data_IF_223862906482
#
_entry.id   IF_223862906482
#
_cell.length_a   1.000
_cell.length_b   1.000
_cell.length_c   1.000
_cell.angle_alpha   90.00
_cell.angle_beta   90.00
_cell.angle_gamma   90.00
#
_symmetry.space_group_name_H-M   'P 1'
#
loop_
_entity.id
_entity.type
_entity.pdbx_description
1 polymer ?
#
# COMPACT_ATOMS: atom_id res chain seq x y z
N UNK A 1 -6.67 13.43 5.73
CA UNK A 1 -5.14 13.46 6.05
C UNK A 1 -4.90 11.75 6.20
N UNK A 2 -5.24 11.20 4.79
CA UNK A 2 -4.36 9.55 4.90
C UNK A 2 -3.52 9.41 3.98
N UNK A 3 -2.97 10.35 3.62
CA UNK A 3 -1.94 10.55 2.44
C UNK A 3 -0.79 10.09 2.94
N UNK A 4 0.10 9.28 2.30
CA UNK A 4 1.50 9.53 2.14
C UNK A 4 2.50 8.87 2.82
N UNK A 5 2.40 8.96 4.20
CA UNK A 5 3.12 7.66 4.66
C UNK A 5 3.05 6.36 5.88
N UNK A 6 1.98 5.63 5.24
CA UNK A 6 2.03 3.96 5.55
C UNK A 6 2.81 3.39 4.73
N UNK A 7 3.82 3.32 5.32
CA UNK A 7 4.65 2.12 4.91
C UNK A 7 3.85 0.89 5.60
N UNK A 8 3.96 -0.51 4.67
CA UNK A 8 2.86 -1.27 4.55
C UNK A 8 2.59 -1.53 6.03
N UNK A 9 1.91 -1.54 7.04
CA UNK A 9 1.25 -1.85 8.29
C UNK A 9 1.70 -3.32 8.58
N UNK A 10 2.04 -4.08 8.98
CA UNK A 10 1.67 -5.70 8.93
C UNK A 10 0.57 -5.65 8.94
N UNK A 11 0.22 -5.21 9.70
CA UNK A 11 -1.86 -5.85 9.29
C UNK A 11 -2.40 -5.96 8.27
N UNK A 12 -1.58 -4.86 7.18
CA UNK A 12 -2.37 -4.15 6.33
C UNK A 12 -1.52 -4.78 5.08
N UNK A 13 -0.36 -5.41 5.00
CA UNK A 13 0.50 -6.35 4.24
C UNK A 13 -0.16 -7.68 4.59
N UNK A 14 -0.59 -8.52 5.94
CA UNK A 14 -1.06 -9.19 5.64
C UNK A 14 -2.35 -9.67 5.03
N UNK A 15 -3.08 -8.25 5.24
CA UNK A 15 -4.59 -8.53 4.76
C UNK A 15 -4.40 -8.46 3.00
N UNK A 16 -3.47 -8.53 2.20
CA UNK A 16 -3.38 -8.55 0.74
C UNK A 16 -2.94 -9.94 0.08
N UNK A 17 -4.09 -10.20 -0.76
CA UNK A 17 -3.76 -11.67 -1.59
C UNK A 17 -2.47 -11.79 -1.80
N UNK A 18 -1.86 -13.00 -1.72
CA UNK A 18 -0.50 -13.75 -2.14
C UNK A 18 -0.33 -14.58 -2.72
N UNK A 19 0.50 -14.68 -3.98
CA UNK A 19 0.81 -15.23 -4.94
C UNK A 19 0.79 -16.62 -4.38
N UNK A 20 0.24 -17.59 -5.37
CA UNK A 20 0.32 -19.05 -4.22
C UNK A 20 1.54 -20.51 -5.16
N UNK A 21 1.88 -19.25 -6.20
CA UNK A 21 2.78 -20.62 -7.16
C UNK A 21 3.96 -19.22 -7.90
N UNK A 22 5.11 -20.09 -7.92
CA UNK A 22 5.95 -19.08 -9.09
C UNK A 22 7.08 -18.63 -7.62
N UNK A 23 7.94 -17.84 -8.55
CA UNK A 23 9.31 -16.99 -8.02
C UNK A 23 9.03 -16.18 -6.84
N UNK A 24 7.80 -15.73 -6.46
CA UNK A 24 7.15 -15.21 -5.85
C UNK A 24 6.42 -15.25 -4.81
N UNK A 25 6.43 -16.64 -4.46
CA UNK A 25 4.93 -17.66 -3.88
C UNK A 25 5.02 -17.14 -2.39
N UNK A 26 4.11 -16.50 -1.61
CA UNK A 26 4.25 -16.02 -0.44
C UNK A 26 3.93 -14.43 -0.44
N UNK A 27 4.73 -13.88 -1.61
CA UNK A 27 4.42 -12.35 -1.60
C UNK A 27 3.32 -12.02 -1.95
N UNK A 28 2.93 -10.62 -1.71
CA UNK A 28 1.72 -10.31 -2.57
C UNK A 28 1.16 -10.26 -3.99
N UNK A 29 0.02 -10.51 -4.28
CA UNK A 29 -0.04 -10.19 -6.02
C UNK A 29 0.15 -9.28 -6.71
N UNK A 30 0.02 -8.06 -5.72
CA UNK A 30 0.53 -7.07 -6.55
C UNK A 30 2.24 -6.77 -6.54
N UNK A 31 3.01 -7.55 -5.89
CA UNK A 31 4.43 -7.04 -5.68
C UNK A 31 5.18 -8.11 -7.23
N UNK A 32 3.80 -9.23 -7.54
CA UNK A 32 4.34 -9.44 -9.13
C UNK A 32 3.77 -8.84 -10.30
N UNK A 33 3.19 -8.08 -9.98
CA UNK A 33 2.36 -6.97 -11.37
C UNK A 33 3.25 -6.50 -11.13
N UNK A 34 3.65 -5.22 -10.13
CA UNK A 34 4.57 -4.58 -10.49
C UNK A 34 5.94 -5.03 -11.00
N UNK A 35 6.44 -5.92 -10.43
CA UNK A 35 7.95 -6.47 -10.69
C UNK A 35 7.78 -6.75 -12.11
N UNK A 36 6.85 -7.16 -12.88
CA UNK A 36 6.60 -7.65 -14.08
C UNK A 36 6.52 -6.20 -14.68
N UNK A 37 6.08 -5.25 -14.65
CA UNK A 37 5.85 -3.38 -15.12
C UNK A 37 7.63 -3.08 -15.41
N UNK A 38 8.08 -3.36 -14.23
CA UNK A 38 9.63 -3.11 -14.31
C UNK A 38 10.86 -3.62 -15.00
N UNK A 39 10.02 -4.93 -14.87
CA UNK A 39 11.13 -5.68 -15.47
C UNK A 39 10.65 -5.53 -16.88
N UNK A 40 9.66 -5.14 -17.67
CA UNK A 40 9.16 -4.99 -19.14
C UNK A 40 9.55 -3.54 -19.57
N UNK A 41 9.26 -2.78 -18.80
CA UNK A 41 9.79 -1.61 -19.04
C UNK A 41 11.43 -0.73 -18.37
N UNK A 42 12.41 -1.44 -18.44
CA UNK A 42 13.74 -1.94 -17.78
C UNK A 42 13.40 -0.39 -16.96
N UNK A 43 12.63 -0.79 -15.94
CA UNK A 43 12.50 0.50 -14.86
C UNK A 43 12.15 1.88 -15.33
N UNK A 44 11.91 2.40 -16.75
CA UNK A 44 11.57 3.24 -17.26
C UNK A 44 9.44 3.85 -17.01
N UNK A 45 9.56 4.31 -16.01
CA UNK A 45 8.24 4.07 -15.60
C UNK A 45 7.65 6.07 -15.60
N UNK A 46 6.45 5.99 -16.35
CA UNK A 46 5.37 7.21 -16.66
C UNK A 46 4.15 6.50 -16.19
N UNK A 47 3.57 8.08 -15.26
CA UNK A 47 2.47 7.69 -14.62
C UNK A 47 1.04 7.02 -15.77
N UNK A 48 0.96 7.10 -17.03
CA UNK A 48 0.04 6.65 -18.47
C UNK A 48 0.47 5.36 -18.24
N UNK A 49 1.49 5.09 -18.68
CA UNK A 49 1.69 3.33 -18.51
C UNK A 49 1.70 2.65 -17.62
N UNK A 50 1.52 2.87 -16.19
CA UNK A 50 1.02 2.57 -14.90
C UNK A 50 -0.34 2.16 -15.08
N UNK A 51 -1.03 3.56 -15.67
CA UNK A 51 -2.60 3.23 -15.36
C UNK A 51 -3.17 2.70 -16.81
N UNK A 52 -2.39 2.82 -17.48
CA UNK A 52 -2.58 1.93 -19.09
C UNK A 52 -2.77 -0.12 -18.26
N UNK A 53 -1.28 -0.35 -18.15
CA UNK A 53 -1.34 -1.77 -17.49
C UNK A 53 -1.90 -2.37 -16.61
N UNK A 54 -2.28 -1.48 -15.44
CA UNK A 54 -3.02 -1.60 -14.40
C UNK A 54 -4.43 -1.92 -14.83
N UNK A 55 -4.99 -1.02 -15.37
CA UNK A 55 -6.11 -1.48 -16.37
C UNK A 55 -6.22 -2.44 -16.84
N UNK A 56 -5.09 -2.81 -18.01
CA UNK A 56 -5.22 -3.99 -18.63
C UNK A 56 -5.12 -5.39 -18.18
N UNK A 57 -4.28 -5.35 -16.96
CA UNK A 57 -4.24 -6.35 -15.87
C UNK A 57 -5.73 -6.74 -15.05
N UNK A 58 -6.14 -5.40 -14.93
CA UNK A 58 -7.30 -5.79 -14.19
C UNK A 58 -8.67 -5.64 -15.13
N UNK A 59 -8.75 -6.20 -16.29
CA UNK A 59 -9.21 -6.47 -17.16
C UNK A 59 -9.69 -8.37 -17.26
N UNK A 60 -8.75 -8.72 -16.79
CA UNK A 60 -8.39 -10.31 -16.44
C UNK A 60 -8.88 -10.91 -14.71
N UNK A 61 -8.18 -9.89 -14.03
CA UNK A 61 -8.35 -9.93 -12.52
C UNK A 61 -8.74 -8.74 -11.98
N UNK A 62 -9.64 -8.38 -10.96
CA UNK A 62 -9.64 -6.75 -10.41
C UNK A 62 -8.63 -6.88 -9.26
N UNK A 63 -8.11 -5.99 -8.99
CA UNK A 63 -7.54 -5.65 -7.59
C UNK A 63 -8.01 -5.23 -6.89
N UNK A 64 -7.96 -5.59 -5.77
CA UNK A 64 -8.69 -4.68 -4.41
C UNK A 64 -8.15 -3.11 -3.91
N UNK A 65 -9.18 -2.46 -3.49
CA UNK A 65 -9.04 -1.45 -2.99
C UNK A 65 -7.58 -1.82 -2.52
N UNK A 66 -7.20 -2.24 -1.81
CA UNK A 66 -5.85 -2.32 -0.94
C UNK A 66 -4.45 -3.03 -1.48
N UNK A 67 -4.96 -3.63 -2.74
CA UNK A 67 -3.62 -3.92 -3.73
C UNK A 67 -3.56 -2.70 -4.46
N UNK A 68 -4.19 -1.94 -5.08
CA UNK A 68 -4.31 -0.60 -5.69
C UNK A 68 -3.41 0.71 -4.49
N UNK A 69 -4.04 0.23 -2.98
CA UNK A 69 -3.36 1.37 -2.78
C UNK A 69 -1.45 1.10 -2.24
N UNK A 70 -1.46 -0.48 -2.07
CA UNK A 70 -0.37 -0.75 -2.26
C UNK A 70 1.16 -0.28 -3.54
N UNK A 71 0.49 -0.47 -4.75
CA UNK A 71 1.14 0.28 -5.75
C UNK A 71 2.34 1.19 -5.47
N UNK A 72 2.54 2.22 -4.25
CA UNK A 72 3.53 3.20 -4.57
C UNK A 72 4.35 2.46 -3.72
N UNK A 73 4.13 2.07 -2.82
CA UNK A 73 5.36 1.10 -2.13
C UNK A 73 5.96 0.05 -2.61
N UNK A 74 5.15 -0.84 -3.53
CA UNK A 74 5.60 -2.11 -4.23
C UNK A 74 6.56 -1.66 -5.50
N UNK A 75 6.37 -0.30 -6.05
CA UNK A 75 6.98 0.21 -6.93
C UNK A 75 8.36 0.29 -6.83
N UNK A 76 8.09 1.25 -5.22
CA UNK A 76 9.93 2.26 -4.53
C UNK A 76 10.42 0.61 -3.87
N UNK A 77 10.05 -0.84 -3.62
CA UNK A 77 10.38 -1.91 -3.04
C UNK A 77 11.34 -2.27 -4.29
N UNK A 78 10.75 -2.65 -5.48
CA UNK A 78 11.31 -3.14 -6.73
C UNK A 78 12.34 -2.29 -7.66
N UNK A 79 11.59 -1.02 -7.45
CA UNK A 79 12.93 -0.07 -8.12
C UNK A 79 14.25 -0.15 -6.91
N UNK A 80 14.05 -0.20 -5.74
CA UNK A 80 15.12 0.03 -5.02
C UNK A 80 15.72 -1.35 -5.14
N UNK A 81 15.08 -2.20 -5.27
CA UNK A 81 16.31 -3.86 -4.70
C UNK A 81 16.45 -4.10 -6.97
N UNK A 82 16.07 -3.68 -7.58
CA UNK A 82 17.04 -3.62 -8.85
C UNK A 82 18.04 -2.58 -8.65
N UNK A 83 18.40 -1.30 -8.48
CA UNK A 83 19.15 -0.51 -8.10
C UNK A 83 20.06 -1.05 -7.14
N UNK A 84 19.73 -1.99 -6.22
CA UNK A 84 20.94 -2.80 -5.42
C UNK A 84 21.41 -4.25 -6.50
N UNK A 85 20.49 -4.81 -6.82
CA UNK A 85 21.00 -5.86 -8.22
C UNK A 85 22.04 -5.27 -9.11
N UNK A 86 22.08 -3.90 -9.56
CA UNK A 86 22.69 -3.08 -10.78
C UNK A 86 24.05 -2.56 -10.04
N UNK A 87 24.04 -1.94 -8.92
CA UNK A 87 24.76 -1.54 -8.19
C UNK A 87 25.60 -2.40 -7.80
N UNK A 88 25.48 -3.60 -7.28
CA UNK A 88 26.45 -5.06 -7.10
C UNK A 88 27.19 -5.24 -8.68
N UNK A 89 26.49 -5.35 -9.77
CA UNK A 89 27.10 -5.87 -11.18
C UNK A 89 28.56 -4.84 -11.34
N UNK A 90 27.73 -3.82 -11.17
CA UNK A 90 28.74 -2.54 -11.60
C UNK A 90 29.78 -2.45 -10.51
N UNK A 91 29.88 -2.94 -9.42
CA UNK A 91 30.80 -2.96 -8.18
C UNK A 91 31.52 -4.52 -8.98
N UNK A 92 31.40 -5.85 -9.26
CA UNK A 92 31.90 -6.88 -9.75
C UNK A 92 32.52 -6.21 -10.68
N UNK A 93 31.80 -5.40 -11.98
CA UNK A 93 32.96 -5.03 -13.16
C UNK A 93 33.91 -4.38 -12.88
N UNK A 94 33.98 -3.47 -11.66
CA UNK A 94 34.99 -2.60 -11.11
C UNK A 94 36.18 -3.26 -10.41
N UNK A 95 35.88 -4.17 -10.23
CA UNK A 95 36.53 -5.39 -9.72
C UNK A 95 37.51 -6.13 -10.42
N UNK A 96 36.42 -6.22 -11.45
CA UNK A 96 37.35 -7.27 -12.68
C UNK A 96 38.11 -6.18 -13.56
N UNK A 97 38.12 -5.02 -13.82
CA UNK A 97 38.91 -4.06 -13.87
C UNK A 97 40.04 -3.69 -13.36
N UNK A 98 39.48 -3.81 -12.21
CA UNK A 98 41.00 -3.93 -11.12
C UNK A 98 42.21 -4.84 -11.35
N UNK A 99 41.35 -5.83 -11.15
CA UNK A 99 42.22 -7.32 -11.13
C UNK A 99 43.18 -7.24 -12.36
N UNK A 100 42.52 -6.96 -13.70
CA UNK A 100 42.71 -6.47 -15.03
C UNK A 100 44.40 -5.54 -15.06
N UNK A 101 43.89 -3.95 -14.33
CA UNK A 101 45.08 -3.62 -13.92
C UNK A 101 46.07 -3.90 -13.15
N UNK A 102 46.02 -5.02 -12.20
CA UNK A 102 46.87 -5.49 -11.29
C UNK A 102 47.90 -6.53 -12.15
N UNK A 103 46.64 -7.23 -13.07
CA UNK A 103 47.67 -8.53 -14.08
C UNK A 103 48.44 -7.62 -15.19
N UNK A 104 48.10 -6.92 -15.48
CA UNK A 104 48.61 -6.01 -16.68
C UNK A 104 50.01 -5.15 -16.22
N UNK A 105 49.94 -4.61 -14.90
CA UNK A 105 50.97 -4.22 -14.35
C UNK A 105 52.20 -5.61 -13.89
N UNK A 106 51.78 -6.60 -13.18
CA UNK A 106 52.53 -7.86 -13.03
C UNK A 106 53.34 -8.29 -14.61
N UNK A 107 52.41 -8.49 -15.72
CA UNK A 107 53.12 -8.27 -16.99
C UNK A 107 54.08 -7.60 -17.59
N UNK A 108 53.42 -6.37 -17.34
CA UNK A 108 54.42 -5.07 -17.62
C UNK A 108 55.75 -5.12 -16.93
N UNK A 109 56.27 -5.56 -15.60
CA UNK A 109 57.16 -5.65 -15.00
C UNK A 109 58.16 -6.79 -15.12
N UNK A 110 57.37 -8.11 -15.69
CA UNK A 110 57.84 -9.47 -16.12
C UNK A 110 58.70 -8.84 -17.87
N UNK A 111 57.99 -8.04 -18.43
CA UNK A 111 58.67 -7.90 -19.26
C UNK A 111 59.84 -7.12 -19.06
N UNK A 112 60.21 -6.50 -18.31
CA UNK A 112 61.35 -5.48 -17.72
C UNK A 112 62.60 -6.47 -17.44
N UNK A 113 61.80 -7.17 -16.44
CA UNK A 113 62.95 -8.44 -15.66
C UNK A 113 63.38 -9.55 -16.75
N UNK A 114 64.89 -10.01 -16.91
CA UNK A 114 64.85 -11.41 -17.80
C UNK A 114 64.38 -12.83 -17.15
N UNK A 115 64.32 -12.51 -16.13
CA UNK A 115 64.35 -13.38 -15.16
C UNK A 115 63.06 -14.32 -15.02
N UNK A 116 61.95 -13.59 -14.76
CA UNK A 116 60.56 -13.69 -14.55
C UNK A 116 59.73 -14.54 -16.33
N UNK A 117 59.20 -15.54 -16.27
CA UNK A 117 58.62 -16.41 -17.73
C UNK A 117 56.95 -15.38 -17.67
N UNK A 118 56.63 -14.81 -18.85
CA UNK A 118 55.17 -14.34 -18.71
C UNK A 118 54.44 -15.55 -18.71
N UNK A 119 55.05 -17.07 -19.30
CA UNK A 119 54.14 -18.00 -19.29
C UNK A 119 54.02 -18.62 -17.43
N UNK A 120 54.64 -18.21 -16.57
CA UNK A 120 54.03 -18.69 -15.42
C UNK A 120 53.22 -17.72 -14.90
N UNK A 121 53.42 -16.47 -14.95
CA UNK A 121 52.29 -15.64 -14.96
C UNK A 121 50.91 -15.92 -15.68
N UNK A 122 51.01 -16.12 -16.84
CA UNK A 122 49.46 -16.71 -17.50
C UNK A 122 48.79 -17.65 -16.83
N UNK A 123 50.12 -18.93 -16.40
CA UNK A 123 48.78 -19.63 -15.91
C UNK A 123 48.22 -19.44 -14.89
N UNK A 124 49.05 -18.50 -13.75
CA UNK A 124 48.26 -18.18 -12.50
C UNK A 124 46.74 -17.43 -12.48
N UNK A 125 46.24 -16.89 -14.33
CA UNK A 125 45.11 -16.92 -14.02
C UNK A 125 43.70 -17.84 -14.63
N UNK A 126 42.77 -17.61 -13.58
CA UNK A 126 41.72 -18.45 -13.64
C UNK A 126 41.14 -18.32 -14.69
N UNK A 127 40.34 -19.27 -15.26
CA UNK A 127 39.45 -19.18 -16.01
C UNK A 127 38.41 -18.01 -16.02
N UNK A 128 38.09 -17.96 -14.80
CA UNK A 128 36.49 -17.63 -14.43
C UNK A 128 36.69 -16.16 -14.06
N UNK A 129 37.71 -15.69 -14.05
CA UNK A 129 38.51 -14.59 -13.62
C UNK A 129 38.23 -13.65 -15.21
N UNK A 130 38.52 -14.65 -16.62
CA UNK A 130 38.21 -13.82 -18.02
C UNK A 130 36.71 -13.20 -17.49
N UNK A 131 36.35 -12.14 -17.43
CA UNK A 131 35.25 -11.30 -17.58
C UNK A 131 35.34 -10.50 -18.88
N UNK A 132 34.14 -9.90 -19.17
CA UNK A 132 34.05 -8.93 -20.73
C UNK A 132 35.23 -7.96 -20.13
N UNK A 133 34.58 -7.46 -18.88
CA UNK A 133 35.26 -5.87 -18.15
C UNK A 133 36.80 -6.20 -18.24
N UNK A 134 37.34 -7.60 -17.28
CA UNK A 134 38.73 -7.55 -17.38
C UNK A 134 39.47 -7.74 -18.89
N UNK A 135 38.86 -8.81 -19.72
CA UNK A 135 39.43 -8.33 -21.11
C UNK A 135 39.56 -7.10 -21.72
N UNK A 136 38.26 -6.54 -21.64
CA UNK A 136 38.60 -5.22 -22.42
C UNK A 136 39.46 -3.96 -21.45
N UNK A 137 39.58 -4.52 -20.35
CA UNK A 137 40.50 -3.59 -19.64
C UNK A 137 42.12 -3.81 -20.17
N UNK A 138 42.09 -5.25 -19.82
CA UNK A 138 43.36 -5.64 -20.26
C UNK A 138 43.97 -5.35 -21.70
N UNK A 139 43.45 -5.46 -22.81
CA UNK A 139 42.95 -5.24 -23.96
C UNK A 139 43.45 -3.15 -24.16
N UNK A 140 42.60 -2.81 -23.31
CA UNK A 140 43.24 -1.52 -23.28
C UNK A 140 44.55 -0.61 -22.98
N UNK A 141 44.86 -1.73 -21.84
CA UNK A 141 46.15 -1.34 -20.85
C UNK A 141 47.20 -1.34 -22.11
N UNK A 142 46.96 -2.63 -23.14
CA UNK A 142 47.74 -3.20 -23.37
C UNK A 142 47.75 -2.65 -24.96
N UNK A 143 47.19 -1.40 -25.28
CA UNK A 143 47.19 -0.60 -26.85
C UNK A 143 49.05 -0.29 -26.78
N UNK A 144 49.27 -0.49 -28.06
CA UNK A 144 50.83 0.06 -28.12
C UNK A 144 51.68 -1.20 -27.97
N UNK A 145 51.18 -2.59 -27.80
CA UNK A 145 51.81 -3.75 -28.17
C UNK A 145 51.43 -4.49 -29.37
N UNK A 146 52.22 -4.92 -30.30
CA UNK A 146 51.71 -5.87 -31.49
C UNK A 146 51.20 -6.81 -30.89
N UNK A 147 50.04 -6.98 -31.49
CA UNK A 147 48.87 -8.01 -30.91
C UNK A 147 49.35 -9.70 -31.26
N UNK A 148 50.07 -9.62 -32.78
CA UNK A 148 50.29 -10.83 -33.00
C UNK A 148 52.11 -11.27 -32.50
N UNK A 149 52.20 -10.56 -31.49
CA UNK A 149 53.78 -10.65 -30.80
C UNK A 149 53.75 -10.97 -29.79
N UNK A 150 53.07 -10.21 -29.08
CA UNK A 150 52.53 -10.00 -27.55
C UNK A 150 52.00 -11.73 -27.06
N UNK A 151 53.05 -12.19 -26.19
CA UNK A 151 52.26 -13.82 -25.99
C UNK A 151 50.92 -13.77 -25.00
N UNK A 152 51.09 -12.71 -24.21
CA UNK A 152 50.07 -12.50 -23.08
C UNK A 152 48.46 -12.16 -24.16
N UNK A 153 49.18 -11.27 -25.24
CA UNK A 153 47.68 -11.40 -25.74
C UNK A 153 47.19 -12.51 -27.03
N UNK A 154 47.95 -13.31 -27.61
CA UNK A 154 47.80 -13.94 -28.28
C UNK A 154 47.28 -15.63 -27.31
N UNK A 155 47.81 -15.74 -25.81
CA UNK A 155 47.05 -16.10 -24.93
C UNK A 155 45.58 -15.98 -24.95
N UNK A 156 45.36 -14.78 -24.59
CA UNK A 156 44.38 -14.08 -24.36
C UNK A 156 43.26 -14.35 -25.36
N UNK A 157 43.25 -14.22 -26.92
CA UNK A 157 42.67 -14.33 -27.97
C UNK A 157 42.12 -15.96 -28.16
N UNK A 158 43.67 -17.20 -27.60
CA UNK A 158 43.37 -18.31 -27.55
C UNK A 158 42.04 -18.49 -26.35
N UNK A 159 42.18 -18.46 -25.53
CA UNK A 159 40.89 -18.78 -24.34
C UNK A 159 39.83 -17.97 -24.96
N UNK A 160 39.39 -17.09 -25.51
CA UNK A 160 38.65 -16.20 -25.77
C UNK A 160 37.95 -16.94 -27.26
N UNK A 161 38.58 -17.85 -27.74
CA UNK A 161 38.23 -18.38 -28.93
C UNK A 161 37.92 -19.85 -28.48
N UNK A 162 38.29 -20.22 -27.34
CA UNK A 162 37.73 -21.91 -26.77
C UNK A 162 36.31 -21.40 -25.95
N UNK A 163 36.41 -19.79 -25.85
CA UNK A 163 34.84 -19.57 -25.41
C UNK A 163 33.75 -19.23 -26.77
N UNK A 164 34.77 -18.94 -27.74
CA UNK A 164 34.03 -19.09 -29.12
C UNK A 164 33.52 -17.30 -29.13
N UNK A 165 34.47 -16.55 -28.77
CA UNK A 165 34.47 -14.91 -28.59
C UNK A 165 35.36 -14.47 -29.16
N UNK A 166 35.74 -13.29 -29.40
CA UNK A 166 36.85 -12.60 -30.17
C UNK A 166 37.41 -11.16 -28.95
N UNK A 167 38.34 -10.69 -29.43
CA UNK A 167 38.45 -9.39 -28.34
C UNK A 167 37.54 -8.21 -28.97
N UNK A 168 37.56 -7.68 -30.34
CA UNK A 168 36.81 -7.44 -30.42
C UNK A 168 34.96 -7.12 -29.99
N UNK A 169 34.62 -8.52 -30.10
CA UNK A 169 33.21 -8.75 -29.74
C UNK A 169 33.38 -8.83 -27.88
N UNK A 170 34.19 -9.18 -27.02
CA UNK A 170 34.27 -8.90 -26.11
C UNK A 170 33.96 -7.42 -25.25
N UNK A 171 34.92 -6.64 -26.11
CA UNK A 171 35.01 -4.98 -25.92
C UNK A 171 33.41 -4.58 -26.28
N UNK A 172 32.73 -4.56 -27.07
CA UNK A 172 32.27 -4.41 -27.54
C UNK A 172 30.47 -4.55 -26.72
N UNK A 173 30.87 -5.93 -26.15
CA UNK A 173 29.85 -6.56 -25.18
C UNK A 173 30.23 -5.93 -23.86
N UNK A 174 31.53 -5.57 -23.32
CA UNK A 174 31.64 -4.71 -22.18
C UNK A 174 31.26 -3.10 -22.38
N UNK A 175 31.40 -2.37 -23.31
CA UNK A 175 30.63 -1.14 -23.79
C UNK A 175 29.37 -1.27 -23.55
N UNK A 176 28.53 -1.89 -24.41
CA UNK A 176 27.09 -2.18 -24.18
C UNK A 176 26.78 -2.62 -23.40
N UNK A 177 27.55 -2.98 -22.15
CA UNK A 177 27.15 -3.83 -20.65
C UNK A 177 27.16 -2.64 -20.16
N UNK A 178 27.81 -1.80 -19.85
CA UNK A 178 28.10 -0.34 -19.45
C UNK A 178 27.04 0.78 -19.46
N UNK A 179 26.88 0.38 -21.12
CA UNK A 179 25.45 1.55 -21.22
C UNK A 179 24.59 0.63 -21.27
N UNK A 180 24.30 -0.28 -20.57
CA UNK A 180 22.85 -0.85 -20.23
C UNK A 180 22.50 -0.28 -18.56
N UNK A 181 23.92 -0.68 -17.93
CA UNK A 181 23.60 -0.36 -16.16
C UNK A 181 23.51 1.02 -16.13
N UNK A 182 24.31 1.84 -17.25
CA UNK A 182 24.07 3.74 -16.87
C UNK A 182 22.32 4.21 -17.61
N UNK A 183 21.92 3.80 -18.06
CA UNK A 183 20.67 3.89 -18.78
C UNK A 183 19.18 3.24 -17.63
N UNK A 184 19.65 2.03 -17.41
CA UNK A 184 18.85 1.32 -16.18
C UNK A 184 18.70 2.22 -14.89
N UNK A 185 20.12 2.80 -14.13
CA UNK A 185 20.27 3.47 -13.48
C UNK A 185 19.70 4.94 -13.35
N UNK A 186 19.97 5.27 -14.40
CA UNK A 186 19.15 6.43 -14.61
C UNK A 186 17.80 6.29 -14.87
N UNK A 187 17.15 5.54 -15.54
CA UNK A 187 15.31 4.81 -15.14
C UNK A 187 15.16 4.64 -13.74
N UNK A 188 15.78 3.94 -12.96
CA UNK A 188 15.32 4.26 -11.84
C UNK A 188 15.08 4.97 -10.48
N UNK A 189 16.71 5.95 -10.68
CA UNK A 189 16.66 7.07 -9.79
C UNK A 189 15.15 8.17 -10.91
N UNK A 190 15.17 8.38 -12.33
CA UNK A 190 14.25 9.38 -12.90
C UNK A 190 12.61 8.64 -12.32
N UNK A 191 12.65 7.25 -12.07
CA UNK A 191 11.34 6.70 -11.43
C UNK A 191 10.78 6.95 -10.71
N UNK A 192 11.81 6.82 -9.29
CA UNK A 192 11.97 6.91 -8.05
C UNK A 192 11.60 8.34 -7.60
N UNK A 193 12.21 9.46 -8.50
CA UNK A 193 11.34 10.25 -8.62
C UNK A 193 10.50 10.99 -8.85
N UNK A 194 9.99 10.56 -9.58
CA UNK A 194 8.58 10.33 -10.41
C UNK A 194 7.26 9.95 -9.12
N UNK A 195 7.73 8.50 -8.91
CA UNK A 195 6.57 8.16 -7.89
C UNK A 195 6.69 9.10 -6.27
N UNK A 196 7.52 9.97 -6.06
CA UNK A 196 7.58 10.58 -4.96
C UNK A 196 6.60 12.22 -5.48
N UNK A 197 7.11 12.10 -6.69
CA UNK A 197 6.23 13.95 -7.10
C UNK A 197 4.55 13.71 -7.79
N UNK A 198 4.08 12.13 -7.55
CA UNK A 198 2.96 11.91 -8.32
C UNK A 198 1.41 11.58 -6.99
N UNK A 199 0.54 12.70 -7.62
CA UNK A 199 -0.68 12.38 -6.79
C UNK A 199 -0.96 11.16 -6.62
N UNK A 200 -1.21 10.35 -5.75
CA UNK A 200 -1.76 8.92 -5.91
C UNK A 200 -3.13 8.78 -5.79
N UNK A 201 -3.70 9.95 -4.88
CA UNK A 201 -5.15 9.88 -5.01
C UNK A 201 -5.57 10.04 -6.34
N UNK A 202 -5.47 11.04 -7.47
CA UNK A 202 -5.91 10.91 -8.75
C UNK A 202 -5.19 9.55 -9.28
N UNK A 203 -4.08 8.86 -9.43
CA UNK A 203 -3.79 7.49 -9.86
C UNK A 203 -5.16 6.86 -9.81
N UNK A 204 -5.02 6.68 -8.32
CA UNK A 204 -6.00 5.86 -7.33
C UNK A 204 -7.50 6.03 -8.18
N UNK A 205 -7.97 7.22 -8.31
CA UNK A 205 -9.29 7.06 -9.11
C UNK A 205 -9.35 7.02 -10.03
N UNK A 206 -8.30 6.50 -11.17
CA UNK A 206 -8.32 6.61 -12.86
C UNK A 206 -8.24 5.14 -12.65
N UNK A 207 -8.01 4.34 -11.96
CA UNK A 207 -7.82 2.87 -12.13
C UNK A 207 -8.25 1.86 -11.34
N UNK A 208 -9.27 2.66 -10.16
CA UNK A 208 -10.21 1.72 -8.96
C UNK A 208 -11.34 1.49 -9.85
N UNK A 209 -11.64 0.39 -10.32
CA UNK A 209 -13.07 -0.55 -10.90
C UNK A 209 -13.46 0.27 -10.31
N UNK A 210 -13.72 0.12 -8.88
CA UNK A 210 -15.11 0.69 -8.05
C UNK A 210 -15.56 2.23 -8.28
N UNK A 211 -14.58 2.86 -8.22
CA UNK A 211 -14.98 4.61 -9.08
C UNK A 211 -15.85 4.50 -10.29
N UNK A 212 -15.22 3.57 -11.46
CA UNK A 212 -15.79 3.45 -12.23
C UNK A 212 -17.43 2.46 -12.51
N UNK A 213 -17.40 1.94 -11.63
CA UNK A 213 -18.91 1.27 -11.60
C UNK A 213 -20.08 2.73 -10.80
N UNK A 214 -19.37 3.50 -9.89
CA UNK A 214 -20.45 4.24 -9.55
C UNK A 214 -20.61 6.09 -10.50
N UNK A 215 -19.59 5.88 -11.68
CA UNK A 215 -20.16 6.86 -12.76
C UNK A 215 -21.21 7.57 -12.72
N UNK A 216 -22.24 6.68 -12.98
CA UNK A 216 -23.72 6.99 -12.97
C UNK A 216 -24.34 8.06 -12.05
N UNK A 217 -23.79 8.34 -10.70
CA UNK A 217 -24.33 8.73 -9.24
C UNK A 217 -23.58 9.60 -8.69
N UNK A 218 -24.25 11.16 -9.38
CA UNK A 218 -24.15 12.78 -9.12
C UNK A 218 -23.33 12.54 -7.71
N UNK A 219 -23.93 11.55 -6.65
CA UNK A 219 -23.54 11.55 -5.52
C UNK A 219 -22.51 11.13 -4.66
N UNK A 220 -21.63 10.27 -5.49
CA UNK A 220 -20.35 9.98 -5.88
C UNK A 220 -19.43 10.71 -6.62
N UNK A 221 -20.25 11.29 -7.64
CA UNK A 221 -19.11 11.93 -8.97
C UNK A 221 -18.53 13.32 -8.14
N UNK A 222 -20.01 13.80 -7.53
CA UNK A 222 -19.59 15.61 -7.38
C UNK A 222 -19.30 15.11 -5.54
N UNK A 223 -18.88 14.58 -5.45
CA UNK A 223 -18.18 14.30 -3.71
C UNK A 223 -16.86 14.14 -3.55
N UNK A 224 -16.80 14.81 -2.74
CA UNK A 224 -15.12 14.85 -2.28
C UNK A 224 -14.10 13.55 -2.14
N UNK A 225 -13.05 13.77 -2.06
CA UNK A 225 -12.16 12.65 -2.25
C UNK A 225 -12.45 11.67 -0.57
N UNK A 226 -12.61 12.40 0.20
CA UNK A 226 -13.22 11.96 1.68
C UNK A 226 -14.24 11.27 1.39
N UNK A 227 -15.24 11.21 0.72
CA UNK A 227 -16.29 10.80 0.96
C UNK A 227 -16.19 10.04 -0.03
N UNK A 228 -15.89 9.74 -1.23
CA UNK A 228 -15.83 9.31 -1.65
C UNK A 228 -15.14 7.29 -1.11
N UNK A 229 -13.88 7.91 -0.60
CA UNK A 229 -12.94 6.60 0.20
C UNK A 229 -13.66 6.26 1.72
N UNK A 230 -15.13 7.18 1.63
CA UNK A 230 -15.91 6.15 3.14
C UNK A 230 -16.89 5.14 1.87
N UNK A 231 -17.23 5.60 0.86
CA UNK A 231 -18.00 4.20 -0.24
C UNK A 231 -16.61 3.19 -0.21
N UNK A 232 -15.72 3.15 -0.87
CA UNK A 232 -14.74 2.55 -0.93
C UNK A 232 -14.00 1.40 0.12
N UNK A 233 -13.94 2.43 1.47
CA UNK A 233 -14.11 1.69 3.18
C UNK A 233 -15.33 0.83 3.39
N UNK A 234 -16.36 1.34 2.64
CA UNK A 234 -18.10 0.57 3.37
C UNK A 234 -17.61 -0.48 2.02
N UNK A 235 -17.18 -0.77 1.23
CA UNK A 235 -17.03 -1.91 0.52
C UNK A 235 -15.90 -2.90 0.82
N UNK A 236 -14.67 -2.21 1.62
CA UNK A 236 -13.57 -3.09 1.99
C UNK A 236 -14.31 -3.58 3.64
N UNK A 237 -14.69 -3.26 4.08
CA UNK A 237 -15.21 -3.17 5.15
C UNK A 237 -16.41 -4.93 4.70
N UNK A 238 -17.03 -4.81 3.83
CA UNK A 238 -18.21 -5.77 3.51
C UNK A 238 -17.09 -6.82 2.97
N UNK A 239 -16.30 -6.90 2.26
CA UNK A 239 -15.59 -7.96 1.74
C UNK A 239 -15.24 -8.66 2.40
N UNK A 240 -13.98 -8.24 3.28
CA UNK A 240 -13.47 -8.49 4.66
C UNK A 240 -14.32 -9.68 5.75
N UNK A 241 -15.74 -9.05 5.75
CA UNK A 241 -16.70 -10.27 6.32
C UNK A 241 -17.43 -10.62 5.82
N UNK A 242 -17.12 -11.17 4.29
CA UNK A 242 -17.86 -11.78 3.49
C UNK A 242 -16.99 -12.90 2.61
N UNK A 243 -17.50 -13.72 1.42
CA UNK A 243 -16.47 -14.34 0.46
C UNK A 243 -17.09 -13.56 -0.77
N UNK A 244 -17.20 -12.18 -0.82
CA UNK A 244 -17.67 -11.96 -2.20
C UNK A 244 -16.93 -10.50 -2.64
N UNK A 245 -16.53 -10.58 -3.85
CA UNK A 245 -15.86 -9.42 -3.79
C UNK A 245 -16.04 -8.43 -3.94
N UNK A 246 -15.07 -7.55 -3.75
CA UNK A 246 -15.48 -5.69 -3.82
C UNK A 246 -16.07 -5.74 -4.80
N UNK A 247 -15.56 -5.69 -5.81
CA UNK A 247 -16.49 -5.25 -7.37
C UNK A 247 -17.50 -5.81 -7.16
N UNK A 248 -18.41 -7.12 -7.26
CA UNK A 248 -19.43 -7.56 -6.74
C UNK A 248 -20.14 -7.06 -5.40
N UNK A 249 -19.60 -6.81 -4.39
CA UNK A 249 -20.48 -5.65 -3.36
C UNK A 249 -20.80 -4.36 -4.18
N UNK A 250 -20.29 -3.86 -4.49
CA UNK A 250 -20.66 -2.45 -5.65
C UNK A 250 -21.20 -2.63 -6.33
N UNK A 251 -21.33 -3.91 -7.73
CA UNK A 251 -22.63 -4.14 -8.56
C UNK A 251 -23.70 -4.41 -7.96
N UNK A 252 -23.79 -5.08 -6.39
CA UNK A 252 -25.07 -5.30 -5.61
C UNK A 252 -25.32 -4.26 -5.18
N UNK A 253 -25.15 -3.15 -4.72
CA UNK A 253 -25.46 -1.97 -4.02
C UNK A 253 -26.13 -1.19 -4.89
N UNK A 254 -25.58 -1.11 -6.56
CA UNK A 254 -25.82 -0.80 -7.93
C UNK A 254 -27.37 -1.62 -7.92
N UNK A 255 -27.78 -2.64 -7.75
CA UNK A 255 -28.37 -3.60 -8.14
C UNK A 255 -29.90 -3.31 -7.12
N UNK A 256 -29.28 -2.76 -5.89
CA UNK A 256 -30.78 -2.46 -4.75
C UNK A 256 -31.07 -0.90 -5.43
N UNK A 257 -29.48 -0.27 -5.54
CA UNK A 257 -30.42 1.07 -5.89
C UNK A 257 -31.45 0.99 -7.13
N UNK A 258 -30.70 0.13 -8.24
CA UNK A 258 -31.85 0.51 -9.30
C UNK A 258 -33.47 -0.48 -9.26
N UNK A 259 -33.11 -1.44 -8.19
CA UNK A 259 -34.64 -1.48 -8.30
C UNK A 259 -35.57 -0.80 -7.10
N UNK A 260 -34.89 -0.02 -6.56
CA UNK A 260 -35.41 0.49 -5.13
C UNK A 260 -35.90 1.89 -6.13
N UNK A 261 -35.24 2.73 -7.18
CA UNK A 261 -35.69 3.04 -8.17
C UNK A 261 -37.07 3.14 -8.61
N UNK A 262 -37.23 1.91 -9.21
CA UNK A 262 -38.46 0.67 -9.86
C UNK A 262 -39.83 1.36 -9.02
N UNK A 263 -39.40 0.01 -7.75
CA UNK A 263 -40.16 0.08 -6.94
C UNK A 263 -40.83 1.43 -5.65
N UNK A 264 -39.85 2.22 -5.73
CA UNK A 264 -39.83 3.13 -4.46
C UNK A 264 -39.96 4.67 -5.17
N UNK A 265 -40.36 5.08 -6.15
CA UNK A 265 -39.84 6.47 -6.76
C UNK A 265 -40.20 7.41 -6.07
N UNK A 266 -40.95 7.41 -4.71
CA UNK A 266 -40.98 8.51 -2.97
C UNK A 266 -39.88 8.58 -2.75
N UNK A 267 -38.75 7.75 -2.73
CA UNK A 267 -37.97 8.08 -1.29
C UNK A 267 -36.47 8.26 -2.62
N UNK A 268 -35.99 9.71 -3.19
CA UNK A 268 -34.83 9.48 -3.77
C UNK A 268 -33.96 9.09 -3.34
N UNK A 269 -33.56 8.79 -2.02
CA UNK A 269 -32.51 8.37 -1.13
C UNK A 269 -32.41 7.08 -1.45
N UNK A 270 -33.34 6.26 -1.62
CA UNK A 270 -33.12 4.99 -1.81
C UNK A 270 -32.50 4.26 -3.09
N UNK A 271 -32.90 5.22 -4.25
CA UNK A 271 -32.33 5.10 -5.51
C UNK A 271 -30.91 5.37 -6.09
N UNK A 272 -30.29 5.40 -4.56
CA UNK A 272 -28.55 5.67 -4.36
C UNK A 272 -27.91 4.81 -3.47
N UNK A 273 -27.08 4.08 -4.40
CA UNK A 273 -25.88 3.10 -4.02
C UNK A 273 -25.08 3.35 -2.06
N UNK A 274 -25.08 4.77 -2.57
CA UNK A 274 -24.49 5.10 -0.80
C UNK A 274 -25.66 5.03 0.41
N UNK A 275 -26.65 4.81 -0.05
CA UNK A 275 -27.58 4.38 0.94
C UNK A 275 -27.99 2.96 1.89
N UNK A 276 -27.57 2.20 0.61
CA UNK A 276 -26.89 0.76 1.13
C UNK A 276 -25.61 0.55 1.39
N UNK A 277 -24.61 1.55 1.05
CA UNK A 277 -23.48 1.28 1.89
C UNK A 277 -22.95 2.01 3.00
N UNK A 278 -23.35 3.09 3.63
CA UNK A 278 -23.60 4.03 4.21
C UNK A 278 -24.73 4.40 5.05
N UNK A 279 -25.75 3.67 4.88
CA UNK A 279 -26.86 4.35 5.77
C UNK A 279 -27.73 3.13 5.53
N UNK A 280 -29.08 3.28 6.31
CA UNK A 280 -30.13 2.51 6.72
C UNK A 280 -30.69 0.73 5.80
N UNK A 281 -29.90 1.25 4.68
CA UNK A 281 -29.94 0.13 3.74
C UNK A 281 -29.17 -1.00 3.66
N UNK A 282 -27.87 -0.46 4.54
CA UNK A 282 -27.11 -1.23 4.58
C UNK A 282 -26.86 -2.59 5.11
N UNK A 283 -28.15 -2.81 6.09
CA UNK A 283 -28.77 -4.30 6.44
C UNK A 283 -28.98 -5.32 5.54
N UNK A 284 -30.00 -4.94 4.95
CA UNK A 284 -30.66 -5.35 3.42
C UNK A 284 -29.26 -5.80 2.36
N UNK A 285 -27.98 -5.39 2.40
CA UNK A 285 -27.10 -5.50 1.85
C UNK A 285 -25.96 -7.04 2.26
N UNK A 286 -26.26 -6.28 3.82
CA UNK A 286 -25.31 -6.99 4.58
C UNK A 286 -25.97 -8.53 4.59
N UNK A 287 -27.29 -8.68 4.96
CA UNK A 287 -28.13 -9.99 4.68
C UNK A 287 -27.90 -10.54 3.09
N UNK A 288 -27.71 -9.87 1.86
CA UNK A 288 -27.96 -10.74 0.49
C UNK A 288 -26.50 -11.16 0.58
N UNK A 289 -25.19 -10.50 1.02
CA UNK A 289 -23.89 -10.96 0.78
C UNK A 289 -23.20 -11.67 1.60
N UNK A 290 -24.13 -12.03 2.98
CA UNK A 290 -23.88 -13.39 4.37
C UNK A 290 -22.79 -12.42 5.06
N UNK A 291 -22.60 -11.05 5.38
CA UNK A 291 -21.86 -10.74 5.74
C UNK A 291 -21.75 -10.87 7.34
N UNK A 292 -20.72 -11.29 8.12
CA UNK A 292 -20.32 -11.90 9.25
C UNK A 292 -20.07 -10.24 10.59
N UNK A 293 -20.49 -9.67 10.91
CA UNK A 293 -20.31 -8.52 11.68
C UNK A 293 -19.33 -9.15 12.68
N UNK A 294 -18.58 -8.68 12.80
CA UNK A 294 -17.47 -8.91 14.60
C UNK A 294 -18.87 -8.59 15.79
N UNK A 295 -18.44 -9.25 16.55
CA UNK A 295 -19.35 -9.49 17.88
C UNK A 295 -19.35 -8.15 18.78
N UNK A 296 -18.31 -7.13 18.68
CA UNK A 296 -18.44 -5.96 19.00
C UNK A 296 -19.07 -5.15 17.91
N UNK A 297 -19.48 -5.03 17.17
CA UNK A 297 -19.79 -4.01 16.46
C UNK A 297 -22.13 -4.78 16.40
N UNK A 298 -21.52 -5.92 16.39
CA UNK A 298 -23.40 -6.28 16.69
C UNK A 298 -23.82 -5.61 17.96
N UNK A 299 -23.25 -6.21 19.12
CA UNK A 299 -23.27 -5.51 20.67
C UNK A 299 -23.55 -3.95 20.38
N UNK A 300 -23.05 -3.46 19.52
CA UNK A 300 -22.94 -1.45 19.85
C UNK A 300 -23.77 -1.27 18.62
N UNK A 301 -24.64 -2.32 17.55
CA UNK A 301 -25.44 -1.59 16.82
C UNK A 301 -26.80 -1.85 17.23
N UNK A 302 -27.04 -3.38 18.28
CA UNK A 302 -28.30 -3.30 18.79
C UNK A 302 -28.59 -2.47 20.31
N UNK A 303 -27.39 -2.38 21.15
CA UNK A 303 -27.57 -0.82 22.22
C UNK A 303 -28.11 0.20 21.18
N UNK A 304 -27.30 0.88 19.95
CA UNK A 304 -28.03 1.93 19.08
C UNK A 304 -29.18 1.63 18.82
N UNK A 305 -29.75 0.54 18.61
CA UNK A 305 -31.43 0.08 17.85
C UNK A 305 -32.12 0.46 18.92
N UNK A 306 -31.88 -0.02 20.13
CA UNK A 306 -32.72 0.31 21.17
C UNK A 306 -32.30 1.46 21.79
N UNK A 307 -31.82 2.48 21.48
CA UNK A 307 -31.74 4.12 21.24
C UNK A 307 -32.01 4.45 23.30
N UNK A 308 -32.93 5.46 23.04
CA UNK A 308 -32.98 6.10 24.29
C UNK A 308 -33.46 5.43 25.63
N UNK A 309 -34.09 4.35 25.18
CA UNK A 309 -34.27 2.65 26.57
C UNK A 309 -33.31 2.07 26.53
N UNK A 310 -32.15 1.56 25.82
CA UNK A 310 -30.85 0.75 25.69
C UNK A 310 -29.98 1.48 26.80
N UNK A 311 -30.19 2.85 26.54
CA UNK A 311 -29.38 3.77 27.27
C UNK A 311 -29.52 3.88 28.83
N UNK A 312 -31.21 3.68 29.37
CA UNK A 312 -31.19 4.46 30.38
C UNK A 312 -31.01 3.20 30.81
N UNK A 313 -32.01 2.00 30.72
CA UNK A 313 -31.65 0.59 31.09
C UNK A 313 -30.16 0.32 31.14
N UNK A 314 -28.95 0.54 30.15
CA UNK A 314 -27.89 0.27 31.16
C UNK A 314 -27.01 1.16 32.09
N UNK A 315 -27.49 2.42 31.97
CA UNK A 315 -27.37 3.31 33.00
C UNK A 315 -28.27 2.85 34.87
N UNK A 316 -29.18 2.69 34.46
CA UNK A 316 -30.03 2.01 35.70
C UNK A 316 -29.19 0.79 36.07
N UNK A 317 -28.99 0.12 35.24
CA UNK A 317 -28.73 -1.49 35.51
C UNK A 317 -27.15 -1.35 36.03
N UNK A 318 -26.02 -0.26 35.87
CA UNK A 318 -24.66 0.27 36.02
C UNK A 318 -25.06 0.98 37.44
N UNK A 319 -26.00 1.90 37.42
CA UNK A 319 -26.19 2.38 38.55
C UNK A 319 -26.14 1.51 39.91
N UNK A 320 -27.67 0.52 39.71
CA UNK A 320 -27.54 -0.77 40.97
C UNK A 320 -26.34 -1.34 40.91
N UNK A 321 -25.44 -2.04 40.39
CA UNK A 321 -24.50 -2.20 40.43
C UNK A 321 -22.97 -1.70 40.96
N UNK A 322 -23.07 -0.66 41.12
CA UNK A 322 -22.72 0.91 41.53
C UNK A 322 -22.81 0.89 42.97
N UNK A 323 -24.37 0.63 43.16
CA UNK A 323 -24.42 1.24 44.60
C UNK A 323 -24.78 -0.26 45.14
N UNK A 324 -24.66 -1.32 44.65
CA UNK A 324 -24.31 -3.01 45.27
C UNK A 324 -22.77 -2.88 46.30
N UNK A 325 -21.91 -1.85 45.67
CA UNK A 325 -20.25 -2.20 46.38
C UNK A 325 -20.60 -1.69 48.23
N UNK A 326 -20.90 -0.52 48.44
CA UNK A 326 -21.65 0.61 49.71
C UNK A 326 -22.48 -0.29 50.23
N UNK A 327 -23.28 -1.07 49.91
CA UNK A 327 -24.15 -1.62 50.64
C UNK A 327 -23.48 -3.20 50.89
N UNK A 328 -22.85 -3.65 50.60
CA UNK A 328 -21.80 -4.89 50.48
C UNK A 328 -20.74 -4.28 51.85
N UNK A 329 -20.39 -4.03 51.13
CA UNK A 329 -19.08 -3.09 52.28
C UNK A 329 -19.57 -2.48 53.82
N UNK A 330 -21.33 -2.08 53.74
CA UNK A 330 -21.75 -1.49 54.81
C UNK A 330 -22.43 -3.13 56.11
N UNK A 331 -22.39 -3.81 55.32
CA UNK A 331 -23.55 -5.66 55.48
C UNK A 331 -22.15 -6.56 56.60
N UNK A 332 -20.90 -5.89 56.54
CA UNK A 332 -19.78 -6.21 57.45
C UNK A 332 -19.48 -5.49 58.64
N UNK A 333 -20.89 -4.22 58.62
CA UNK A 333 -20.65 -3.97 59.99
C UNK A 333 -22.71 -3.53 60.84
N UNK A 334 -22.96 -4.70 61.72
CA UNK A 334 -24.02 -5.03 62.39
C UNK A 334 -25.22 -3.95 62.19
N UNK A 335 -25.78 -3.96 60.69
CA UNK A 335 -26.66 -2.68 59.97
C UNK A 335 -28.00 -3.05 60.68
N UNK A 336 -28.46 -1.76 61.31
CA UNK A 336 -30.23 -1.02 61.51
C UNK A 336 -30.86 -0.87 60.19
N UNK A 337 -31.76 -1.05 59.81
CA UNK A 337 -32.37 -0.43 58.93
C UNK A 337 -32.36 0.70 58.38
N UNK A 338 -32.68 1.46 59.32
CA UNK A 338 -32.21 2.93 58.96
C UNK A 338 -30.82 3.75 58.96
N UNK A 339 -29.62 2.94 58.94
CA UNK A 339 -28.50 2.50 57.92
C UNK A 339 -28.46 2.81 56.82
N UNK A 340 -29.18 1.32 56.02
CA UNK A 340 -28.82 0.76 55.35
C UNK A 340 -29.73 2.26 54.31
N UNK A 341 -30.67 2.56 54.49
CA UNK A 341 -31.34 3.85 53.96
C UNK A 341 -30.82 5.27 53.77
N UNK A 342 -29.54 5.55 55.02
CA UNK A 342 -28.99 6.48 54.61
C UNK A 342 -27.86 6.43 53.76
N UNK A 343 -27.07 4.99 53.68
CA UNK A 343 -25.97 4.50 52.60
C UNK A 343 -26.93 5.23 51.12
N UNK A 344 -28.04 4.53 50.94
CA UNK A 344 -28.58 4.53 49.84
C UNK A 344 -28.68 6.07 49.43
N UNK A 345 -29.47 6.53 50.57
CA UNK A 345 -29.44 8.35 50.08
C UNK A 345 -28.45 8.68 49.98
N UNK A 346 -27.27 8.70 50.51
CA UNK A 346 -26.30 9.65 50.19
C UNK A 346 -25.51 9.12 49.18
N UNK A 347 -25.30 7.69 48.67
CA UNK A 347 -24.42 7.14 47.80
C UNK A 347 -25.24 6.92 46.32
N UNK A 348 -26.46 6.96 46.69
CA UNK A 348 -27.06 6.85 44.98
C UNK A 348 -27.29 8.23 43.98
N UNK A 349 -26.95 9.42 44.41
CA UNK A 349 -26.63 10.04 43.35
C UNK A 349 -25.21 10.26 42.30
N UNK A 350 -23.87 9.76 43.68
CA UNK A 350 -22.72 9.62 43.52
C UNK A 350 -22.47 8.61 42.19
N UNK A 351 -23.12 7.28 42.50
CA UNK A 351 -23.06 5.86 41.68
C UNK A 351 -23.82 6.51 40.60
N UNK A 352 -25.16 6.98 40.54
CA UNK A 352 -25.80 7.61 39.24
C UNK A 352 -24.82 8.38 38.25
N UNK A 353 -24.20 9.43 38.86
CA UNK A 353 -23.62 10.10 37.95
C UNK A 353 -21.91 9.07 37.57
N UNK A 354 -21.67 8.16 38.00
CA UNK A 354 -20.48 7.54 37.94
C UNK A 354 -20.76 6.36 36.97
N UNK A 355 -22.13 6.06 36.94
CA UNK A 355 -22.83 4.93 36.10
C UNK A 355 -22.96 6.03 35.01
N UNK A 356 -23.02 7.05 34.65
CA UNK A 356 -23.60 8.08 33.43
C UNK A 356 -22.06 8.01 32.65
N UNK A 357 -21.34 8.83 33.80
CA UNK A 357 -19.86 9.25 33.06
C UNK A 357 -18.89 7.69 32.25
N UNK A 358 -19.29 6.02 33.34
CA UNK A 358 -19.15 5.24 32.16
C UNK A 358 -19.87 4.70 31.10
N UNK A 359 -20.66 4.92 31.01
CA UNK A 359 -21.61 4.84 29.94
C UNK A 359 -21.33 6.19 28.55
N UNK A 360 -20.83 7.07 28.93
CA UNK A 360 -20.91 8.20 27.94
C UNK A 360 -19.62 7.73 27.57
N UNK A 361 -18.55 7.60 28.37
CA UNK A 361 -17.03 7.09 27.93
C UNK A 361 -17.14 5.81 27.11
N UNK A 362 -18.08 4.82 27.25
CA UNK A 362 -17.98 3.59 26.35
C UNK A 362 -18.64 4.01 25.50
N UNK A 363 -19.37 4.60 25.24
CA UNK A 363 -20.40 5.21 24.00
C UNK A 363 -19.59 5.98 23.05
N UNK A 364 -18.64 6.94 23.63
CA UNK A 364 -17.77 7.74 22.73
C UNK A 364 -16.55 6.64 22.16
N UNK A 365 -16.26 5.78 23.05
CA UNK A 365 -14.98 4.91 22.59
C UNK A 365 -15.88 3.73 21.36
N UNK A 366 -17.17 3.25 21.42
CA UNK A 366 -18.16 2.40 20.47
C UNK A 366 -18.44 3.41 19.30
N UNK A 367 -18.93 4.15 19.31
CA UNK A 367 -19.88 5.30 18.21
C UNK A 367 -18.56 5.73 17.90
N UNK A 368 -17.89 5.55 16.40
CA UNK A 368 -17.43 5.82 15.67
C UNK A 368 -17.71 6.80 15.00
N UNK A 369 -17.47 8.43 15.47
CA UNK A 369 -17.89 8.93 14.13
C UNK A 369 -17.98 8.98 13.13
N UNK A 370 -18.83 9.08 12.16
CA UNK A 370 -18.82 8.89 10.73
C UNK A 370 -18.73 10.09 10.34
N UNK A 371 -17.89 10.99 9.36
CA UNK A 371 -18.16 12.10 8.57
C UNK A 371 -18.95 12.02 7.94
N UNK A 372 -19.73 13.24 8.05
CA UNK A 372 -21.07 13.32 6.44
C UNK A 372 -20.37 13.45 5.41
N UNK A 373 -20.96 12.52 4.14
CA UNK A 373 -20.27 13.30 2.66
C UNK A 373 -20.28 14.48 2.52
N UNK A 374 -19.58 14.97 1.95
CA UNK A 374 -19.30 16.74 1.35
C UNK A 374 -19.35 16.06 -0.06
N UNK A 375 -19.90 17.54 -0.84
CA UNK A 375 -19.33 17.80 -2.13
C UNK A 375 -18.33 18.84 -2.50
N UNK A 376 -17.41 17.76 -3.25
CA UNK A 376 -15.91 18.52 -4.09
C UNK A 376 -16.52 19.84 -4.81
N UNK A 377 -16.34 20.97 -4.34
CA UNK A 377 -16.43 22.18 -4.78
C UNK A 377 -15.43 23.09 -5.19
N UNK A 378 -14.31 22.34 -5.78
CA UNK A 378 -12.85 22.69 -6.22
C UNK A 378 -12.99 24.29 -7.15
N UNK A 379 -14.21 24.57 -7.55
CA UNK A 379 -14.68 25.82 -8.91
C UNK A 379 -15.38 26.43 -8.21
N UNK A 380 -15.50 26.34 -6.68
CA UNK A 380 -16.64 27.22 -5.94
C UNK A 380 -17.98 26.70 -6.21
N UNK A 381 -18.73 27.42 -4.96
CA UNK A 381 -20.00 27.06 -4.40
C UNK A 381 -21.38 27.92 -5.82
N UNK A 382 -22.17 26.72 -6.92
CA UNK A 382 -22.34 27.03 -7.82
C UNK A 382 -23.81 28.06 -7.31
N UNK A 383 -24.51 28.96 -8.36
CA UNK A 383 -25.79 29.83 -7.87
C UNK A 383 -26.59 28.92 -7.23
N UNK A 384 -27.23 27.74 -7.37
CA UNK A 384 -28.17 27.22 -7.09
C UNK A 384 -27.98 26.33 -5.61
N UNK A 385 -26.74 26.31 -5.22
CA UNK A 385 -25.95 26.13 -3.70
C UNK A 385 -25.93 27.08 -2.90
N UNK A 386 -26.29 27.97 -3.09
CA UNK A 386 -25.21 29.17 -2.32
C UNK A 386 -26.74 29.05 -1.06
N UNK A 387 -25.70 28.92 -0.13
CA UNK A 387 -26.05 28.78 1.02
C UNK A 387 -25.59 29.54 2.22
N UNK A 388 -26.34 30.39 2.64
CA UNK A 388 -26.20 31.42 4.45
C UNK A 388 -26.14 30.59 5.18
N UNK A 389 -25.29 29.94 5.93
CA UNK A 389 -24.93 29.73 7.35
C UNK A 389 -24.48 30.60 8.35
N UNK A 390 -25.16 30.36 9.10
CA UNK A 390 -25.69 31.25 10.56
C UNK A 390 -25.05 30.56 11.50
N UNK A 391 -23.85 30.51 11.81
CA UNK A 391 -23.40 29.57 13.30
C UNK A 391 -23.00 30.48 14.40
N UNK A 392 -24.29 30.59 15.35
CA UNK A 392 -24.59 30.90 16.57
C UNK A 392 -23.52 30.79 17.32
N UNK A 393 -22.16 31.49 17.42
CA UNK A 393 -21.39 31.53 18.26
C UNK A 393 -20.93 32.68 19.16
N UNK A 394 -20.91 32.37 20.42
CA UNK A 394 -20.64 32.72 21.66
C UNK A 394 -19.18 33.48 21.34
N UNK A 395 -18.79 34.39 21.28
CA UNK A 395 -17.31 35.21 21.14
C UNK A 395 -16.74 35.43 22.75
N UNK A 396 -16.09 34.70 22.96
CA UNK A 396 -15.91 34.83 24.39
C UNK A 396 -14.56 35.36 24.22
N UNK A 397 -14.67 36.73 24.86
CA UNK A 397 -13.02 37.56 24.98
C UNK A 397 -11.91 36.77 26.28
N UNK A 398 -11.48 36.05 25.27
CA UNK A 398 -10.05 35.98 25.99
C UNK A 398 -8.83 35.73 25.55
N UNK A 399 -7.80 36.34 24.98
CA UNK A 399 -6.62 35.78 24.54
C UNK A 399 -5.97 35.06 25.21
#
# INVERSE_FOLDING_TARGET
IRETSLDLSPGYYARLPKLANGPFEGLPRIFGVIWALVAHTDSHLHQDILCRYLLAYQSVTPLTIGELWAVPMTLRIVLIENLRRTAHAIINNNNSRRAADLFADRLEKTRKDEELSIQKVLALVEPESLTLAFVARLVHRSRGLDLEKDPALVWLEQRLADKKSSIEKTIQDDFQNQGAFNATVRNIITSLRLITGLDWTEIFEQVCLIDKAFTNYPSFTQADFTSRDLYRKAIEDLALGSKVSELDIAHRAIAFAQQAQETHASDPRKSDPGYYLLLEGRLELEAEIGFAPPLSRKFIRDFCHQGITGYSLAIFALSLLFLSIPIWISEKEYTHTFWLVLVVLCAGIPTSEAAVACINRLALRAVKVTMLPGLELLQGIPDHMRTLVVIPALLTDAK
#
